data_IF_820554339593
#
_entry.id   IF_820554339593
#
_cell.length_a   1.000
_cell.length_b   1.000
_cell.length_c   1.000
_cell.angle_alpha   90.00
_cell.angle_beta   90.00
_cell.angle_gamma   90.00
#
_symmetry.space_group_name_H-M   'P 1'
#
loop_
_entity.id
_entity.type
_entity.pdbx_description
1 polymer ?
#
# COMPACT_ATOMS: atom_id res chain seq x y z
N UNK A 1 4.91 12.99 -30.13
CA UNK A 1 3.73 11.88 -29.74
C UNK A 1 3.82 12.44 -28.39
N UNK A 2 3.14 13.27 -27.77
CA UNK A 2 3.05 12.93 -26.04
C UNK A 2 2.61 12.11 -25.35
N UNK A 3 3.21 11.01 -25.25
CA UNK A 3 2.66 9.50 -24.15
C UNK A 3 1.70 10.19 -23.44
N UNK A 4 0.25 9.86 -23.75
CA UNK A 4 -0.68 9.84 -22.65
C UNK A 4 -0.39 9.80 -21.53
N UNK A 5 0.27 10.09 -20.66
CA UNK A 5 0.73 9.46 -18.86
C UNK A 5 -0.63 9.27 -17.80
N UNK A 6 -1.02 7.91 -18.56
CA UNK A 6 -1.62 7.81 -17.70
C UNK A 6 -1.23 6.89 -16.38
N UNK A 7 -2.27 7.59 -15.28
CA UNK A 7 -2.07 7.06 -13.54
C UNK A 7 -2.07 5.44 -13.80
N UNK A 8 -1.43 4.51 -13.41
CA UNK A 8 -1.30 3.02 -12.96
C UNK A 8 -1.50 3.53 -11.09
N UNK A 9 -2.00 2.25 -10.95
CA UNK A 9 -2.91 1.72 -9.73
C UNK A 9 -2.55 0.20 -9.14
N UNK A 10 -1.67 0.01 -8.33
CA UNK A 10 -1.55 -0.90 -7.63
C UNK A 10 -2.35 -1.38 -6.78
N UNK A 11 -2.90 -2.27 -6.42
CA UNK A 11 -3.75 -2.61 -5.08
C UNK A 11 -3.26 -4.09 -4.35
N UNK A 12 -2.96 -3.59 -3.41
CA UNK A 12 -2.41 -4.52 -1.85
C UNK A 12 -3.60 -4.96 -1.34
N UNK A 13 -3.77 -5.82 -1.67
CA UNK A 13 -4.76 -7.14 -0.20
C UNK A 13 -3.86 -7.29 0.71
N UNK A 14 -3.76 -7.15 2.26
CA UNK A 14 -3.02 -7.25 3.62
C UNK A 14 -3.47 -7.54 4.40
N UNK A 15 -3.27 -8.79 5.16
CA UNK A 15 -3.99 -9.18 6.30
C UNK A 15 -3.53 -8.36 7.59
N UNK A 16 -3.50 -7.19 8.06
CA UNK A 16 -2.81 -6.93 8.92
C UNK A 16 -4.08 -6.20 9.91
N UNK A 17 -3.52 -5.00 11.22
CA UNK A 17 -4.37 -4.72 11.94
C UNK A 17 -4.46 -3.03 11.45
N UNK A 18 -5.24 -1.76 11.69
CA UNK A 18 -4.89 -0.85 11.22
C UNK A 18 -3.38 -0.10 11.42
N UNK A 19 -3.08 -0.53 12.83
CA UNK A 19 -1.75 -0.11 13.18
C UNK A 19 -0.77 -1.10 11.83
N UNK A 20 -0.81 -2.05 12.11
CA UNK A 20 -0.15 -2.98 10.71
C UNK A 20 0.46 -2.24 9.50
N UNK A 21 -1.15 -1.93 9.13
CA UNK A 21 -1.29 -1.18 7.98
C UNK A 21 -1.39 0.17 7.61
N UNK A 22 -0.85 1.08 8.82
CA UNK A 22 -0.27 1.98 8.43
C UNK A 22 0.66 2.36 8.57
N UNK A 23 1.98 1.18 9.44
CA UNK A 23 3.13 1.13 9.43
C UNK A 23 3.74 0.69 8.07
N UNK A 24 2.89 0.06 7.30
CA UNK A 24 3.35 -0.61 6.11
C UNK A 24 3.24 0.82 4.94
N UNK A 25 2.33 1.48 5.20
CA UNK A 25 1.94 2.30 3.90
C UNK A 25 2.91 3.55 4.31
N UNK A 26 3.80 3.59 6.00
CA UNK A 26 4.89 4.48 6.00
C UNK A 26 6.16 3.78 5.04
N UNK A 27 6.14 2.95 5.56
CA UNK A 27 7.29 1.74 5.05
C UNK A 27 7.58 1.92 3.51
N UNK A 28 6.52 2.02 2.73
CA UNK A 28 6.06 2.12 0.82
C UNK A 28 6.67 3.29 0.40
N UNK A 29 5.79 4.60 1.50
CA UNK A 29 6.20 5.55 1.36
C UNK A 29 7.68 5.66 1.52
N UNK A 30 8.12 5.79 2.07
CA UNK A 30 9.87 5.90 2.53
C UNK A 30 10.17 5.33 1.41
N UNK A 31 10.46 3.95 1.01
CA UNK A 31 10.83 3.00 -0.10
C UNK A 31 10.85 4.07 -1.34
N UNK A 32 9.44 4.60 -2.04
CA UNK A 32 9.09 5.13 -2.83
C UNK A 32 9.37 6.43 -2.95
N UNK A 33 9.46 7.20 -1.78
CA UNK A 33 10.08 8.28 -1.92
C UNK A 33 11.59 8.46 -2.19
N UNK A 34 11.87 9.37 -2.94
CA UNK A 34 13.63 9.41 -3.50
C UNK A 34 14.40 10.29 -2.39
N UNK A 35 13.52 10.96 -1.57
CA UNK A 35 14.42 12.19 -0.32
C UNK A 35 13.45 11.62 0.86
N UNK A 36 13.38 11.19 1.73
CA UNK A 36 13.08 10.57 3.13
C UNK A 36 12.68 12.09 3.57
N UNK A 37 13.98 12.76 3.35
CA UNK A 37 13.63 14.09 4.86
C UNK A 37 13.34 15.37 4.24
N UNK A 38 13.01 15.08 2.41
CA UNK A 38 12.11 16.52 2.24
C UNK A 38 10.70 17.25 2.89
N UNK A 39 10.99 18.57 3.36
CA UNK A 39 9.57 19.21 3.90
C UNK A 39 8.73 19.22 2.93
N UNK A 40 7.03 18.46 3.86
CA UNK A 40 5.68 18.14 3.62
C UNK A 40 5.76 17.14 3.18
N UNK A 41 4.77 16.76 2.06
CA UNK A 41 4.65 15.74 1.19
C UNK A 41 5.30 15.56 -0.30
N UNK A 42 5.28 14.33 -0.14
CA UNK A 42 5.84 14.18 -1.35
C UNK A 42 6.32 14.68 -2.63
N UNK A 43 6.99 15.39 -3.65
CA UNK A 43 6.75 16.40 -4.82
C UNK A 43 6.52 15.57 -5.71
N UNK A 44 6.80 14.01 -5.59
CA UNK A 44 6.58 13.03 -6.94
C UNK A 44 5.27 12.70 -6.86
N UNK A 45 4.67 12.23 -8.29
CA UNK A 45 3.31 12.06 -8.76
C UNK A 45 2.99 10.76 -8.67
N UNK A 46 3.09 10.30 -7.46
CA UNK A 46 2.76 8.79 -6.57
C UNK A 46 1.84 9.16 -5.70
N UNK A 47 1.08 8.50 -4.88
CA UNK A 47 0.43 8.36 -3.54
C UNK A 47 0.31 6.88 -3.43
N UNK A 48 0.07 6.69 -2.08
CA UNK A 48 -0.56 5.74 -1.10
C UNK A 48 -1.56 6.00 -0.23
N UNK A 49 -2.65 4.98 0.08
CA UNK A 49 -3.61 5.35 0.51
C UNK A 49 -4.00 4.22 1.41
N UNK A 50 -4.54 3.96 2.51
CA UNK A 50 -5.30 2.93 3.23
C UNK A 50 -6.84 3.02 2.62
N UNK A 51 -7.38 1.89 1.93
CA UNK A 51 -8.71 1.93 1.85
C UNK A 51 -9.21 1.00 2.69
N UNK A 52 -10.70 1.22 3.15
CA UNK A 52 -11.27 0.88 4.68
C UNK A 52 -11.92 -0.27 3.94
N UNK A 53 -12.98 -0.22 3.19
CA UNK A 53 -13.81 -1.15 3.05
C UNK A 53 -13.55 -2.14 1.99
N UNK A 54 -12.54 -3.30 2.01
CA UNK A 54 -11.70 -4.16 1.55
C UNK A 54 -12.25 -5.33 2.39
N UNK A 55 -12.89 -5.63 2.90
CA UNK A 55 -13.40 -6.95 4.10
C UNK A 55 -13.85 -7.84 3.33
N UNK A 56 -14.26 -7.98 2.22
CA UNK A 56 -15.00 -9.11 1.61
C UNK A 56 -13.96 -8.91 0.10
N UNK A 57 -12.70 -8.34 -0.23
CA UNK A 57 -12.43 -8.26 -1.39
C UNK A 57 -11.63 -8.89 -1.65
N UNK A 58 -10.81 -10.22 -0.49
CA UNK A 58 -9.56 -10.66 -0.83
C UNK A 58 -9.92 -12.35 -0.03
N UNK A 59 -11.04 -13.02 -0.07
CA UNK A 59 -11.06 -14.44 0.43
C UNK A 59 -10.05 -15.37 0.73
N UNK A 60 -8.47 -14.90 -0.50
CA UNK A 60 -7.73 -15.95 -0.69
C UNK A 60 -6.35 -15.62 0.28
N UNK A 61 -6.59 -14.42 0.78
CA UNK A 61 -5.36 -13.95 1.42
C UNK A 61 -5.94 -14.30 2.90
N UNK A 62 -7.44 -14.39 3.33
CA UNK A 62 -7.21 -14.99 5.12
C UNK A 62 -6.97 -16.51 4.62
N UNK A 63 -7.35 -17.00 3.89
CA UNK A 63 -6.83 -18.42 4.09
C UNK A 63 -5.47 -18.42 4.02
N UNK A 64 -4.48 -18.29 3.54
CA UNK A 64 -2.78 -17.95 3.44
C UNK A 64 -2.17 -17.54 4.82
N UNK A 65 -3.10 -16.73 4.90
CA UNK A 65 -2.62 -16.14 6.61
C UNK A 65 -3.13 -17.13 7.71
N UNK A 66 -4.29 -18.01 7.48
CA UNK A 66 -4.33 -19.05 8.51
C UNK A 66 -3.60 -20.24 7.91
N UNK A 67 -3.45 -20.43 7.11
CA UNK A 67 -2.21 -21.44 6.57
C UNK A 67 -1.08 -21.33 7.19
N UNK A 68 -0.42 -20.19 7.47
CA UNK A 68 1.21 -19.27 8.19
C UNK A 68 1.05 -18.91 9.18
N UNK A 69 -0.39 -18.62 9.80
CA UNK A 69 -0.37 -18.24 11.23
C UNK A 69 -0.17 -19.68 12.17
N UNK A 70 -0.04 -21.18 11.82
CA UNK A 70 0.18 -22.27 12.31
C UNK A 70 1.54 -22.61 12.56
N UNK A 71 2.40 -21.88 12.21
CA UNK A 71 3.84 -22.08 12.10
C UNK A 71 4.34 -21.61 13.63
#
# INVERSE_FOLDING_TARGET
>A
MEAEHGVREIRLGVYATEEQAEELKRRITRLLCPDPDHAGPCPVPWSVALLADAEDAYPELLEQARAEGRG
#
